data_IF_424392139871
#
_entry.id   IF_424392139871
#
_cell.length_a   1.000
_cell.length_b   1.000
_cell.length_c   1.000
_cell.angle_alpha   90.00
_cell.angle_beta   90.00
_cell.angle_gamma   90.00
#
_symmetry.space_group_name_H-M   'P 1'
#
loop_
_entity.id
_entity.type
_entity.pdbx_description
1 polymer ?
#
# COMPACT_ATOMS: atom_id res chain seq x y z
N UNK A 1 17.36 -29.81 14.02
CA UNK A 1 17.51 -31.33 13.09
C UNK A 1 17.41 -30.89 11.57
N UNK A 2 17.29 -31.97 10.81
CA UNK A 2 16.97 -32.37 9.40
C UNK A 2 15.73 -31.51 8.86
N UNK A 3 14.84 -31.90 9.56
CA UNK A 3 13.48 -31.65 9.07
C UNK A 3 12.89 -30.06 9.36
N UNK A 4 13.61 -29.23 10.48
CA UNK A 4 13.63 -28.04 10.56
C UNK A 4 15.08 -27.37 9.31
N UNK A 5 15.89 -27.80 9.27
CA UNK A 5 16.29 -27.20 7.78
C UNK A 5 16.12 -27.20 7.23
N UNK A 6 15.09 -28.64 6.56
CA UNK A 6 14.58 -28.48 5.41
C UNK A 6 13.64 -27.83 5.12
N UNK A 7 12.64 -27.59 6.33
CA UNK A 7 11.73 -26.24 6.33
C UNK A 7 11.96 -24.83 6.13
N UNK A 8 13.13 -24.84 6.80
CA UNK A 8 14.07 -22.59 6.73
C UNK A 8 14.65 -23.17 5.25
N UNK A 9 14.66 -24.29 4.62
CA UNK A 9 15.29 -24.01 3.32
C UNK A 9 13.83 -23.60 1.98
N UNK A 10 13.13 -24.44 2.13
CA UNK A 10 11.26 -24.02 1.75
C UNK A 10 11.12 -22.92 2.13
N UNK A 11 11.42 -22.08 3.12
CA UNK A 11 10.41 -21.18 3.55
C UNK A 11 11.32 -19.34 2.79
N UNK A 12 12.56 -20.06 2.73
CA UNK A 12 13.74 -19.16 1.92
C UNK A 12 13.18 -19.31 0.35
N UNK A 13 12.82 -20.05 0.04
CA UNK A 13 12.50 -20.58 -1.56
C UNK A 13 10.87 -19.61 -1.79
N UNK A 14 10.37 -19.58 -0.74
CA UNK A 14 8.96 -18.84 -1.34
C UNK A 14 9.11 -17.58 -0.55
N UNK A 15 9.53 -17.09 0.01
CA UNK A 15 10.07 -15.85 0.67
C UNK A 15 10.87 -14.97 -0.76
N UNK A 16 12.13 -15.99 -0.86
CA UNK A 16 13.08 -15.28 -2.56
C UNK A 16 11.88 -14.94 -3.54
N UNK A 17 10.83 -16.03 -3.95
CA UNK A 17 10.01 -16.30 -5.04
C UNK A 17 9.03 -14.80 -4.92
N UNK A 18 8.56 -14.74 -3.55
CA UNK A 18 7.75 -13.68 -3.37
C UNK A 18 8.31 -12.70 -3.77
N UNK A 19 9.82 -12.46 -3.32
CA UNK A 19 10.74 -10.76 -4.07
C UNK A 19 10.66 -10.23 -5.29
N UNK A 20 11.33 -11.68 -5.93
CA UNK A 20 11.14 -11.92 -7.65
C UNK A 20 10.15 -11.20 -7.97
N UNK A 21 8.80 -11.70 -7.74
CA UNK A 21 7.38 -11.61 -8.12
C UNK A 21 7.31 -9.85 -7.92
N UNK A 22 7.36 -9.96 -7.05
CA UNK A 22 7.56 -7.88 -6.97
C UNK A 22 8.73 -7.28 -7.86
N UNK A 23 9.63 -7.99 -7.67
CA UNK A 23 10.57 -7.31 -8.71
C UNK A 23 10.18 -7.44 -10.10
N UNK A 24 9.66 -8.06 -10.47
CA UNK A 24 9.34 -8.09 -12.14
C UNK A 24 7.81 -7.57 -12.22
N UNK A 25 7.40 -7.00 -11.37
CA UNK A 25 6.02 -6.11 -11.65
C UNK A 25 4.94 -7.11 -11.36
N UNK A 26 4.86 -8.54 -11.14
CA UNK A 26 3.63 -9.45 -10.91
C UNK A 26 3.34 -9.10 -9.41
N UNK A 27 2.80 -7.93 -9.22
CA UNK A 27 2.06 -7.44 -7.99
C UNK A 27 1.03 -8.34 -8.02
N UNK A 28 0.16 -9.13 -8.27
CA UNK A 28 -0.61 -10.12 -8.17
C UNK A 28 -0.64 -11.69 -7.95
N UNK A 29 0.89 -11.96 -8.27
CA UNK A 29 1.32 -12.96 -7.63
C UNK A 29 2.29 -13.15 -6.76
N UNK A 30 2.94 -12.14 -6.37
CA UNK A 30 3.41 -11.49 -5.53
C UNK A 30 2.57 -11.77 -4.10
N UNK A 31 1.66 -10.82 -4.61
CA UNK A 31 0.23 -10.96 -3.22
C UNK A 31 0.12 -12.58 -2.49
N UNK A 32 -0.38 -13.24 -3.74
CA UNK A 32 -0.59 -15.09 -3.83
C UNK A 32 0.01 -15.67 -3.02
N UNK A 33 1.87 -15.34 -2.71
CA UNK A 33 2.32 -15.62 -1.93
C UNK A 33 3.12 -15.12 -0.48
N UNK A 34 2.64 -14.49 -0.91
CA UNK A 34 2.63 -13.10 0.28
C UNK A 34 1.79 -13.50 0.70
N UNK A 35 0.42 -13.90 1.07
CA UNK A 35 -0.55 -14.36 2.31
C UNK A 35 -0.32 -15.50 2.38
N UNK A 36 0.11 -16.47 1.62
CA UNK A 36 0.52 -17.85 2.41
C UNK A 36 1.90 -17.81 3.37
N UNK A 37 2.68 -16.95 2.35
CA UNK A 37 3.91 -16.87 3.46
C UNK A 37 3.38 -15.79 5.39
N UNK A 38 2.68 -15.23 5.11
CA UNK A 38 2.09 -14.10 6.24
C UNK A 38 0.99 -15.40 7.12
N UNK A 39 0.24 -16.27 6.29
CA UNK A 39 -0.61 -17.22 7.03
C UNK A 39 0.08 -18.15 8.02
N UNK A 40 1.43 -18.42 7.33
CA UNK A 40 2.17 -19.54 7.89
C UNK A 40 2.90 -18.93 8.90
N UNK A 41 3.18 -17.64 8.79
CA UNK A 41 4.52 -17.26 9.82
C UNK A 41 5.84 -17.39 9.43
N UNK A 42 6.05 -17.69 8.31
CA UNK A 42 7.07 -17.89 7.40
C UNK A 42 8.02 -16.52 8.29
N UNK A 43 9.51 -16.87 8.36
CA UNK A 43 10.29 -15.87 8.54
C UNK A 43 11.31 -15.27 7.14
N UNK A 44 11.15 -14.16 6.95
CA UNK A 44 11.93 -13.58 6.51
C UNK A 44 13.49 -13.88 6.33
N UNK A 45 14.45 -14.35 5.28
CA UNK A 45 15.66 -14.29 5.48
C UNK A 45 16.36 -13.54 5.89
N UNK A 46 17.87 -13.50 6.90
CA UNK A 46 18.41 -12.17 7.57
C UNK A 46 18.47 -11.13 6.44
N UNK A 47 19.14 -11.46 5.32
CA UNK A 47 20.21 -10.31 4.16
C UNK A 47 18.49 -8.97 4.00
N UNK A 48 17.33 -9.39 4.05
CA UNK A 48 15.88 -8.85 3.64
C UNK A 48 15.74 -7.61 5.18
N UNK A 49 16.36 -7.92 6.48
CA UNK A 49 16.69 -6.72 7.28
C UNK A 49 15.15 -6.50 7.78
N UNK A 50 14.31 -6.77 7.44
CA UNK A 50 13.20 -6.25 7.79
C UNK A 50 11.65 -7.56 7.83
N UNK A 51 10.77 -6.94 8.39
CA UNK A 51 9.60 -8.40 8.41
C UNK A 51 9.22 -8.34 6.88
N UNK A 52 8.24 -9.46 7.24
CA UNK A 52 7.71 -10.02 6.11
C UNK A 52 6.31 -8.44 5.35
N UNK A 53 6.12 -8.63 6.43
CA UNK A 53 4.80 -7.35 6.42
C UNK A 53 5.15 -6.55 5.97
N UNK A 54 5.85 -5.55 6.28
CA UNK A 54 6.91 -4.66 6.17
C UNK A 54 7.36 -4.33 4.57
N UNK A 55 8.49 -5.83 4.19
CA UNK A 55 8.60 -5.53 2.75
C UNK A 55 7.37 -5.93 1.68
N UNK A 56 6.44 -6.49 2.22
CA UNK A 56 5.22 -6.38 1.15
C UNK A 56 4.47 -5.00 1.25
N UNK A 57 4.49 -4.56 2.17
CA UNK A 57 4.03 -3.30 1.99
C UNK A 57 4.64 -2.11 1.57
N UNK A 58 6.42 -2.07 1.64
CA UNK A 58 7.15 -0.95 1.54
C UNK A 58 7.09 -1.27 -0.32
N UNK A 59 7.33 -2.89 -0.82
CA UNK A 59 7.37 -3.05 -2.46
C UNK A 59 6.14 -2.39 -3.02
N UNK A 60 4.93 -3.14 -2.85
CA UNK A 60 3.93 -2.31 -3.44
C UNK A 60 3.66 -0.76 -3.38
N UNK A 61 3.65 -0.10 -1.89
CA UNK A 61 3.65 1.33 -1.46
C UNK A 61 4.93 2.12 -2.90
N UNK A 62 6.14 1.69 -2.78
CA UNK A 62 7.20 2.35 -3.87
C UNK A 62 6.75 2.49 -5.07
N UNK A 63 6.34 1.12 -5.56
CA UNK A 63 6.02 0.88 -7.15
C UNK A 63 4.57 1.51 -7.28
N UNK A 64 3.83 2.24 -6.24
CA UNK A 64 2.63 2.83 -6.39
C UNK A 64 2.65 4.21 -6.82
N UNK A 65 3.95 4.48 -5.86
CA UNK A 65 4.17 5.97 -5.69
C UNK A 65 5.00 6.68 -7.03
N UNK A 66 5.95 5.82 -7.45
CA UNK A 66 6.57 5.93 -8.79
C UNK A 66 6.06 5.92 -10.15
N UNK A 67 4.77 5.34 -10.15
CA UNK A 67 3.75 5.00 -11.32
C UNK A 67 2.79 6.70 -10.97
N UNK A 68 2.48 7.03 -9.29
CA UNK A 68 2.11 8.61 -9.31
C UNK A 68 3.25 9.57 -9.76
N UNK A 69 3.83 9.39 -9.55
CA UNK A 69 5.32 10.55 -9.93
C UNK A 69 5.19 10.45 -11.21
N UNK A 70 5.22 9.45 -12.04
CA UNK A 70 5.18 9.59 -13.56
C UNK A 70 4.13 9.89 -13.90
N UNK A 71 2.95 10.07 -13.07
CA UNK A 71 1.67 10.48 -13.90
C UNK A 71 1.24 9.27 -14.38
N UNK A 72 1.56 8.61 -14.26
CA UNK A 72 0.77 7.23 -14.45
C UNK A 72 -0.38 6.52 -13.49
N UNK A 73 -0.81 5.39 -13.74
CA UNK A 73 -1.68 5.14 -12.52
C UNK A 73 -1.35 3.89 -11.74
N UNK A 74 -2.00 2.83 -10.76
CA UNK A 74 -1.46 1.66 -10.07
C UNK A 74 -2.93 1.56 -9.82
N UNK A 75 -2.81 -0.24 -10.07
CA UNK A 75 -4.29 -0.74 -9.48
C UNK A 75 -4.68 -0.25 -8.17
N UNK A 76 -5.91 0.00 -8.00
CA UNK A 76 -6.12 0.25 -6.85
C UNK A 76 -6.64 -1.35 -6.08
N UNK A 77 -6.85 -2.30 -6.71
CA UNK A 77 -7.25 -3.76 -6.32
C UNK A 77 -5.37 -4.29 -5.46
N UNK A 78 -4.74 -4.05 -6.01
CA UNK A 78 -3.01 -4.43 -5.55
C UNK A 78 -3.13 -3.52 -4.27
N UNK A 79 -3.17 -2.18 -4.12
CA UNK A 79 -2.98 -1.78 -3.18
C UNK A 79 -4.11 -2.13 -1.42
N UNK A 80 -5.51 -2.22 -2.24
CA UNK A 80 -6.18 -2.24 -1.33
C UNK A 80 -5.89 -4.14 -0.57
N UNK A 81 -5.76 -4.79 -1.62
CA UNK A 81 -4.87 -6.33 -1.12
C UNK A 81 -3.79 -6.24 0.03
N UNK A 82 -3.25 -5.49 -0.86
CA UNK A 82 -2.09 -5.11 0.01
C UNK A 82 -2.62 -4.34 1.89
N UNK A 83 -3.15 -3.35 1.91
CA UNK A 83 -3.40 -2.92 2.95
C UNK A 83 -4.22 -4.04 3.58
N UNK A 84 -5.10 -4.64 3.40
CA UNK A 84 -5.81 -5.73 4.29
C UNK A 84 -4.84 -6.85 4.69
N UNK A 85 -4.02 -7.15 3.72
CA UNK A 85 -2.82 -8.41 4.01
C UNK A 85 -1.98 -7.69 5.26
N UNK A 86 -1.55 -6.67 5.13
CA UNK A 86 -0.49 -5.61 5.95
C UNK A 86 -1.03 -5.36 7.37
N UNK A 87 -2.52 -5.19 7.39
CA UNK A 87 -3.01 -4.72 8.18
C UNK A 87 -2.78 -4.85 9.70
N UNK A 88 -2.42 -6.03 10.49
CA UNK A 88 -2.00 -6.60 11.74
C UNK A 88 -0.99 -6.86 11.91
N UNK A 89 0.20 -6.46 10.77
CA UNK A 89 1.97 -6.51 10.39
C UNK A 89 2.62 -5.44 11.36
N UNK A 90 3.41 -6.01 11.93
CA UNK A 90 4.24 -4.87 12.69
C UNK A 90 5.12 -4.36 11.62
N UNK A 91 5.24 -3.14 11.50
CA UNK A 91 6.16 -1.87 10.63
C UNK A 91 6.69 -0.63 10.94
N UNK A 92 7.13 -0.04 10.43
CA UNK A 92 7.82 1.44 10.73
C UNK A 92 6.60 2.23 10.38
N UNK A 93 5.67 2.93 11.20
CA UNK A 93 5.00 4.63 10.59
C UNK A 93 5.15 4.74 9.33
N UNK A 94 6.65 4.50 8.82
CA UNK A 94 6.83 5.60 7.53
C UNK A 94 6.20 4.41 6.83
N UNK A 95 6.67 3.43 6.73
CA UNK A 95 6.25 2.12 5.68
C UNK A 95 4.87 2.51 5.78
N UNK A 96 4.24 1.85 6.42
CA UNK A 96 2.53 2.14 6.72
C UNK A 96 2.54 3.28 5.76
N UNK A 97 2.72 4.56 6.11
CA UNK A 97 2.64 5.92 5.70
C UNK A 97 2.61 5.73 4.20
N UNK A 98 3.47 5.05 3.77
CA UNK A 98 4.06 5.14 2.29
C UNK A 98 2.53 4.56 1.65
N UNK A 99 2.26 3.42 2.36
CA UNK A 99 0.99 2.08 1.71
C UNK A 99 0.02 2.81 1.35
N UNK A 100 -0.34 3.60 2.64
CA UNK A 100 -1.57 4.44 2.77
C UNK A 100 -2.10 5.88 1.93
N UNK A 101 -0.44 6.53 1.73
CA UNK A 101 -0.76 7.27 0.86
C UNK A 101 -0.79 7.25 -0.62
N UNK A 102 -0.01 6.23 -1.10
CA UNK A 102 -0.65 5.32 -2.35
C UNK A 102 -1.57 5.26 -2.62
N UNK A 103 -2.53 4.11 -1.73
CA UNK A 103 -4.14 4.27 -1.54
C UNK A 103 -4.80 5.07 -1.59
N UNK A 104 -4.40 6.26 -1.04
CA UNK A 104 -5.33 7.74 -0.70
C UNK A 104 -5.57 8.33 -1.94
N UNK A 105 -4.21 8.61 -2.52
CA UNK A 105 -4.10 8.58 -4.31
C UNK A 105 -4.94 8.21 -4.90
N UNK A 106 -4.43 7.25 -4.84
CA UNK A 106 -5.13 6.07 -6.24
C UNK A 106 -7.09 6.64 -5.85
N UNK A 107 -7.43 6.24 -4.59
CA UNK A 107 -8.85 6.30 -4.20
C UNK A 107 -9.27 7.58 -4.95
N UNK A 108 -8.72 8.60 -5.33
CA UNK A 108 -8.85 10.37 -5.24
C UNK A 108 -8.61 11.02 -6.91
N UNK A 109 -7.92 9.82 -7.52
CA UNK A 109 -7.42 9.83 -8.57
C UNK A 109 -8.50 10.21 -10.12
N UNK A 110 -9.49 10.25 -9.88
CA UNK A 110 -10.66 9.71 -10.75
C UNK A 110 -11.61 10.90 -10.47
N UNK A 111 -11.36 11.87 -9.29
CA UNK A 111 -12.21 12.98 -8.84
C UNK A 111 -11.33 13.64 -9.08
N UNK A 112 -12.63 14.72 -9.64
CA UNK A 112 -11.99 16.26 -10.49
C UNK A 112 -13.31 16.94 -10.38
N UNK A 113 -13.02 18.56 -10.74
CA UNK A 113 -14.15 19.27 -10.29
C UNK A 113 -15.20 19.18 -10.85
N UNK A 114 -15.62 18.26 -12.22
CA UNK A 114 -16.44 17.87 -12.39
C UNK A 114 -17.50 16.79 -12.26
N UNK A 115 -16.10 15.92 -12.09
CA UNK A 115 -17.24 14.56 -11.24
C UNK A 115 -16.53 13.87 -10.23
N UNK A 116 -17.67 14.24 -9.03
CA UNK A 116 -17.19 14.06 -7.58
C UNK A 116 -16.80 12.32 -6.84
N UNK A 117 -16.78 11.48 -7.80
CA UNK A 117 -16.74 9.97 -7.15
C UNK A 117 -17.64 9.31 -7.16
N UNK A 118 -17.72 8.35 -6.72
CA UNK A 118 -18.54 7.23 -6.06
C UNK A 118 -19.20 7.69 -4.87
N UNK A 119 -20.93 7.86 -4.29
CA UNK A 119 -20.86 8.50 -2.70
C UNK A 119 -19.91 7.71 -1.60
N UNK A 120 -19.11 8.67 -0.90
CA UNK A 120 -18.30 8.33 0.01
C UNK A 120 -16.94 8.52 -0.30
N UNK A 121 -16.42 8.05 -1.82
CA UNK A 121 -15.15 8.18 -2.26
C UNK A 121 -14.36 9.11 -2.19
N UNK A 122 -14.49 10.61 -2.03
CA UNK A 122 -14.15 11.60 -1.98
C UNK A 122 -13.41 11.29 -0.09
N UNK A 123 -14.33 11.14 0.72
CA UNK A 123 -14.24 11.04 2.11
C UNK A 123 -13.31 10.43 2.72
N UNK A 124 -13.84 9.14 2.00
CA UNK A 124 -12.76 7.77 2.09
C UNK A 124 -11.17 8.07 1.74
N UNK A 125 -10.90 8.87 0.49
CA UNK A 125 -9.63 9.36 0.55
C UNK A 125 -8.69 10.40 0.94
N UNK A 126 -10.13 11.16 1.19
CA UNK A 126 -9.26 12.36 2.22
C UNK A 126 -9.19 11.78 3.74
N UNK A 127 -10.20 10.66 4.47
CA UNK A 127 -9.80 10.03 5.66
C UNK A 127 -8.40 9.37 5.67
N UNK A 128 -7.92 8.31 4.14
CA UNK A 128 -6.80 8.25 4.02
C UNK A 128 -5.21 8.72 4.05
N UNK A 129 -5.99 9.92 3.42
CA UNK A 129 -3.96 11.24 3.66
C UNK A 129 -4.54 11.58 5.03
N UNK A 130 -5.48 12.05 5.71
CA UNK A 130 -5.30 12.48 6.73
C UNK A 130 -4.26 11.23 7.88
N UNK A 131 -4.72 10.15 7.60
CA UNK A 131 -3.94 8.91 8.39
C UNK A 131 -2.36 8.54 7.94
N UNK A 132 -2.08 8.72 6.48
CA UNK A 132 -0.75 9.06 6.30
C UNK A 132 -0.27 10.19 6.63
N UNK A 133 -0.56 11.31 6.48
CA UNK A 133 0.01 12.01 7.14
C UNK A 133 0.45 11.61 9.26
N UNK A 134 -0.65 11.54 9.87
CA UNK A 134 -0.65 11.18 11.15
C UNK A 134 0.34 10.22 11.43
N UNK A 135 0.67 9.46 10.20
CA UNK A 135 1.57 8.41 11.27
C UNK A 135 3.20 8.70 10.34
N UNK A 136 3.18 9.67 9.91
CA UNK A 136 4.31 10.16 9.31
C UNK A 136 4.22 11.30 8.68
N UNK A 137 4.48 12.50 9.09
CA UNK A 137 4.33 13.87 8.81
C UNK A 137 5.04 14.71 7.40
N UNK A 138 6.00 13.91 7.65
CA UNK A 138 6.65 14.39 5.81
C UNK A 138 6.50 13.33 4.80
N UNK A 139 5.32 12.39 5.05
CA UNK A 139 5.18 11.51 3.53
C UNK A 139 4.68 12.25 2.56
N UNK A 140 4.80 13.48 2.70
CA UNK A 140 3.94 14.29 1.19
C UNK A 140 2.61 14.33 1.01
N UNK A 141 2.11 13.97 1.92
CA UNK A 141 0.39 14.04 1.41
C UNK A 141 -0.63 14.93 1.52
N UNK A 142 0.28 16.40 1.99
CA UNK A 142 -0.20 17.53 2.24
C UNK A 142 -1.25 18.25 1.25
N UNK A 143 -0.09 18.36 -0.31
CA UNK A 143 -1.01 19.11 -1.07
C UNK A 143 -2.01 18.18 -1.79
N UNK A 144 -1.88 16.95 -1.88
CA UNK A 144 -3.11 15.98 -1.98
C UNK A 144 -4.24 16.13 -1.45
N UNK A 145 -4.56 16.65 -0.21
CA UNK A 145 -5.54 16.80 1.01
C UNK A 145 -6.01 18.16 0.86
N UNK A 146 -4.69 19.27 0.68
CA UNK A 146 -5.72 20.47 0.57
C UNK A 146 -6.78 20.23 -0.82
N UNK A 147 -6.02 19.30 -1.75
CA UNK A 147 -6.57 19.91 -3.15
C UNK A 147 -8.19 18.73 -2.80
N UNK A 148 -8.06 17.74 -2.37
CA UNK A 148 -8.52 16.76 -1.70
C UNK A 148 -9.93 17.56 -0.93
N UNK A 149 -9.45 18.28 0.28
CA UNK A 149 -10.63 19.09 0.84
C UNK A 149 -11.13 20.12 0.03
N UNK A 150 -10.34 20.77 -0.94
CA UNK A 150 -11.03 21.98 -1.93
C UNK A 150 -11.94 21.25 -2.50
N UNK A 151 -11.90 19.82 -2.97
CA UNK A 151 -12.64 19.63 -3.95
C UNK A 151 -14.46 19.01 -3.33
N UNK A 152 -13.91 18.43 -1.68
CA UNK A 152 -15.14 17.97 -0.90
C UNK A 152 -16.14 19.56 -1.00
N UNK A 153 -15.60 20.56 -0.63
CA UNK A 153 -16.14 21.55 -0.17
C UNK A 153 -16.77 22.31 -1.50
N UNK A 154 -15.96 21.97 -3.22
CA UNK A 154 -17.21 22.23 -4.38
C UNK A 154 -18.49 21.58 -4.44
N UNK A 155 -17.82 20.46 -4.04
CA UNK A 155 -19.04 19.38 -4.48
C UNK A 155 -19.93 19.19 -3.32
N UNK A 156 -19.73 19.13 -2.06
CA UNK A 156 -20.86 19.76 -1.27
C UNK A 156 -21.37 20.84 -1.12
N UNK A 157 -20.72 22.10 -1.00
CA UNK A 157 -20.76 23.16 -1.68
C UNK A 157 -21.83 24.03 -0.44
N UNK A 158 -21.89 25.29 0.40
CA UNK A 158 -22.94 25.76 0.47
C UNK A 158 -24.28 25.39 0.31
N UNK A 159 -25.14 24.77 1.07
CA UNK A 159 -26.84 24.63 0.29
C UNK A 159 -27.49 26.06 0.25
N UNK A 160 -27.56 26.25 -0.69
CA UNK A 160 -28.25 28.03 -1.53
C UNK A 160 -29.01 27.40 -1.26
#
# INVERSE_FOLDING_TARGET
>A
GVLLAAQGAQDEVLTTLMVWRFDAGDFAGGLQVAEYVLQHGLLMPDRFNRTTGCLVAEEVATAALKAQKAGGTFPLEILTTTAVLTEGQDMPDEARAKLILALGRTTLETITDDYPGQPGQLQAGIDLLKRAIELHSSCGGKKDLERAERLLKKHTGPAS
#
